data_IF_933412078721
#
_entry.id   IF_933412078721
#
_cell.length_a   1.000
_cell.length_b   1.000
_cell.length_c   1.000
_cell.angle_alpha   90.00
_cell.angle_beta   90.00
_cell.angle_gamma   90.00
#
_symmetry.space_group_name_H-M   'P 1'
#
loop_
_entity.id
_entity.type
_entity.pdbx_description
1 polymer ?
#
# COMPACT_ATOMS: atom_id res chain seq x y z
N UNK A 1 16.44 6.86 -13.27
CA UNK A 1 15.14 7.36 -12.97
C UNK A 1 14.24 6.99 -13.74
N UNK A 2 13.26 5.80 -13.05
CA UNK A 2 11.47 5.71 -13.92
C UNK A 2 10.79 6.57 -13.82
N UNK A 3 9.96 6.53 -14.96
CA UNK A 3 8.90 7.78 -14.87
C UNK A 3 7.68 7.43 -13.68
N UNK A 4 7.29 7.82 -12.95
CA UNK A 4 6.64 7.37 -12.05
C UNK A 4 4.84 8.19 -11.77
N UNK A 5 5.06 8.98 -13.35
CA UNK A 5 3.67 9.55 -13.30
C UNK A 5 2.30 8.76 -13.82
N UNK A 6 2.63 7.33 -14.01
CA UNK A 6 1.28 6.45 -14.23
C UNK A 6 0.66 6.22 -12.80
N UNK A 7 1.45 6.38 -11.85
CA UNK A 7 1.25 5.81 -10.36
C UNK A 7 0.47 6.72 -10.09
N UNK A 8 -0.01 8.16 -10.47
CA UNK A 8 0.05 9.31 -10.12
C UNK A 8 -1.68 9.78 -10.51
N UNK A 9 -2.10 8.68 -11.88
CA UNK A 9 -2.98 9.07 -12.33
C UNK A 9 -3.85 7.74 -12.14
N UNK A 10 -2.98 6.55 -11.81
CA UNK A 10 -4.28 5.58 -11.66
C UNK A 10 -3.63 5.05 -10.70
N UNK A 11 -5.22 4.88 -9.23
CA UNK A 11 -4.32 4.69 -7.79
C UNK A 11 -4.01 2.88 -8.12
N UNK A 12 -4.95 1.93 -9.25
CA UNK A 12 -4.72 0.60 -8.91
C UNK A 12 -3.94 0.16 -9.64
N UNK A 13 -2.88 1.30 -10.69
CA UNK A 13 -1.82 0.61 -11.53
C UNK A 13 -0.76 0.32 -10.11
N UNK A 14 -0.11 -0.92 -10.69
CA UNK A 14 1.00 -1.86 -9.98
C UNK A 14 2.45 -1.06 -10.30
N UNK A 15 3.13 -0.72 -9.18
CA UNK A 15 4.58 -0.62 -9.64
C UNK A 15 5.53 -1.39 -9.65
N UNK A 16 5.55 -1.59 -10.67
CA UNK A 16 7.28 -2.65 -11.09
C UNK A 16 7.98 -3.67 -10.18
N UNK A 17 7.95 -4.70 -10.05
CA UNK A 17 8.42 -5.36 -8.67
C UNK A 17 10.03 -5.19 -8.83
N UNK A 18 10.16 -4.96 -9.72
CA UNK A 18 11.93 -4.61 -10.10
C UNK A 18 12.22 -3.50 -9.30
N UNK A 19 11.37 -2.47 -9.32
CA UNK A 19 11.82 -1.02 -9.03
C UNK A 19 11.81 -1.04 -7.88
N UNK A 20 11.02 -1.96 -6.71
CA UNK A 20 10.42 -2.18 -5.26
C UNK A 20 11.67 -2.18 -4.78
N UNK A 21 12.15 -1.08 -3.78
CA UNK A 21 13.61 -1.75 -2.63
C UNK A 21 13.30 -2.12 -1.22
N UNK A 22 11.81 -1.40 -1.44
CA UNK A 22 11.24 -2.00 0.46
C UNK A 22 9.59 -1.69 0.38
N UNK A 23 8.90 -2.47 1.06
CA UNK A 23 7.48 -2.70 0.93
C UNK A 23 7.19 -2.24 2.79
N UNK A 24 6.13 -0.99 3.00
CA UNK A 24 5.83 -0.68 4.50
C UNK A 24 4.54 -0.95 4.43
N UNK A 25 4.43 -2.10 5.59
CA UNK A 25 3.42 -2.93 5.68
C UNK A 25 2.59 -2.20 7.18
N UNK A 26 1.23 -1.02 7.40
CA UNK A 26 1.02 -0.70 8.10
C UNK A 26 0.26 -1.71 9.01
N UNK A 27 0.68 -2.00 9.85
CA UNK A 27 0.00 -2.98 11.17
C UNK A 27 -0.66 -2.56 12.37
N UNK A 28 -1.99 -2.93 12.94
CA UNK A 28 -2.10 -3.19 14.09
C UNK A 28 -2.00 -3.80 14.41
N UNK A 29 -1.85 -4.96 14.17
CA UNK A 29 -1.18 -5.92 15.32
C UNK A 29 0.21 -6.35 14.83
N UNK A 30 0.97 -7.20 15.72
CA UNK A 30 1.96 -7.89 15.30
C UNK A 30 1.86 -8.95 13.55
N UNK A 31 3.31 -8.93 12.77
CA UNK A 31 2.99 -9.42 12.13
C UNK A 31 4.29 -10.64 12.96
N UNK A 32 3.81 -11.71 12.16
CA UNK A 32 4.50 -13.03 12.50
C UNK A 32 4.52 -13.87 11.63
N UNK A 33 6.59 -14.33 11.34
CA UNK A 33 6.89 -15.32 10.25
C UNK A 33 6.17 -16.27 10.59
N UNK A 34 5.59 -17.54 9.48
CA UNK A 34 4.63 -18.47 9.38
C UNK A 34 5.41 -19.42 9.53
N UNK A 35 7.09 -18.86 9.29
CA UNK A 35 7.64 -20.75 9.22
C UNK A 35 8.39 -20.56 10.82
N UNK A 36 8.52 -19.28 11.68
CA UNK A 36 9.25 -19.38 12.96
C UNK A 36 8.36 -19.41 14.31
N UNK A 37 6.95 -18.53 13.55
CA UNK A 37 5.62 -17.97 14.54
C UNK A 37 6.91 -16.96 15.47
N UNK A 38 7.76 -16.27 15.33
CA UNK A 38 8.10 -14.99 15.90
C UNK A 38 8.10 -13.81 14.50
N UNK A 39 8.27 -12.77 15.37
CA UNK A 39 8.27 -11.40 14.61
C UNK A 39 9.58 -12.06 13.63
N UNK A 40 9.20 -11.06 12.36
CA UNK A 40 10.23 -11.70 11.41
C UNK A 40 11.50 -10.82 11.41
N UNK A 41 12.91 -11.27 11.36
CA UNK A 41 14.14 -11.07 11.32
C UNK A 41 14.23 -10.61 9.73
N UNK A 42 15.13 -9.45 9.57
CA UNK A 42 15.61 -9.03 7.93
C UNK A 42 14.41 -9.04 7.09
N UNK A 43 12.66 -8.93 7.94
CA UNK A 43 11.71 -9.41 6.96
C UNK A 43 11.78 -9.27 5.30
N UNK A 44 11.22 -10.19 4.72
CA UNK A 44 11.24 -10.31 3.46
C UNK A 44 9.77 -10.96 2.89
N UNK A 45 9.01 -9.89 1.96
CA UNK A 45 7.82 -10.08 1.12
C UNK A 45 8.18 -10.92 -0.01
N UNK A 46 7.18 -11.76 -0.26
CA UNK A 46 7.15 -12.60 -1.67
C UNK A 46 6.45 -12.08 -2.46
N UNK A 47 6.13 -12.04 -4.09
CA UNK A 47 5.34 -11.81 -5.26
C UNK A 47 3.62 -11.70 -4.38
N UNK A 48 3.79 -12.75 -3.70
CA UNK A 48 2.00 -13.33 -3.07
C UNK A 48 1.89 -12.56 -1.68
N UNK A 49 2.67 -11.63 -1.63
CA UNK A 49 2.69 -10.04 -0.11
C UNK A 49 2.85 -11.04 1.31
N UNK A 50 2.65 -12.88 1.36
CA UNK A 50 3.21 -13.11 2.30
C UNK A 50 4.79 -12.78 2.94
N UNK A 51 4.98 -12.54 4.32
CA UNK A 51 6.29 -12.08 5.02
C UNK A 51 6.90 -13.27 5.76
N UNK A 52 7.96 -13.18 5.56
CA UNK A 52 8.85 -14.64 6.32
C UNK A 52 10.55 -13.91 7.06
N UNK A 53 10.66 -14.42 8.15
CA UNK A 53 12.30 -13.73 8.75
C UNK A 53 13.33 -14.27 6.72
N UNK A 54 14.06 -13.44 6.63
CA UNK A 54 14.89 -13.75 5.37
C UNK A 54 15.26 -14.87 5.80
N UNK A 55 16.08 -15.42 6.51
CA UNK A 55 17.04 -16.91 7.17
C UNK A 55 15.60 -18.15 6.85
N UNK A 56 14.43 -17.56 7.09
CA UNK A 56 13.63 -18.73 7.41
C UNK A 56 13.32 -19.25 5.99
N UNK A 57 12.63 -18.27 4.73
CA UNK A 57 12.67 -18.50 3.54
C UNK A 57 13.39 -19.00 2.63
N UNK A 58 14.90 -18.39 2.97
CA UNK A 58 16.36 -19.03 2.38
C UNK A 58 16.57 -20.32 2.58
N UNK A 59 16.16 -20.93 3.90
CA UNK A 59 15.96 -21.98 4.35
C UNK A 59 15.09 -23.22 3.53
N UNK A 60 13.43 -22.44 3.45
CA UNK A 60 12.53 -23.19 3.03
C UNK A 60 13.03 -23.04 1.78
N UNK A 61 13.22 -22.03 0.76
CA UNK A 61 13.67 -22.77 -0.50
C UNK A 61 14.71 -23.72 -0.85
N UNK A 62 15.71 -23.87 -0.01
CA UNK A 62 16.89 -24.84 0.12
C UNK A 62 16.45 -26.14 0.02
N UNK A 63 15.41 -26.22 0.68
CA UNK A 63 14.51 -28.08 0.95
C UNK A 63 14.10 -28.27 -0.96
N UNK A 64 14.10 -27.58 -1.71
CA UNK A 64 13.95 -28.06 -3.11
C UNK A 64 15.13 -27.77 -3.83
N UNK A 65 15.16 -28.71 -5.00
CA UNK A 65 16.27 -28.66 -6.13
C UNK A 65 15.72 -27.53 -7.24
N UNK A 66 14.90 -26.89 -7.00
CA UNK A 66 13.96 -25.70 -8.53
C UNK A 66 14.57 -24.70 -7.65
N UNK A 67 14.49 -24.10 -8.37
CA UNK A 67 14.90 -22.36 -8.30
C UNK A 67 13.43 -21.44 -7.55
N UNK A 68 12.30 -22.23 -7.59
CA UNK A 68 11.61 -21.61 -6.57
C UNK A 68 10.46 -22.70 -6.00
N UNK A 69 10.39 -22.39 -4.72
CA UNK A 69 9.11 -23.20 -4.26
C UNK A 69 7.66 -22.75 -4.15
N UNK A 70 6.87 -23.60 -3.48
CA UNK A 70 5.51 -23.03 -3.07
C UNK A 70 5.30 -22.18 -1.88
N UNK A 71 4.63 -21.12 -1.73
CA UNK A 71 4.41 -20.67 -0.83
C UNK A 71 3.67 -21.33 0.71
N UNK A 72 4.04 -21.40 1.44
CA UNK A 72 2.92 -22.25 3.21
C UNK A 72 1.62 -21.53 3.34
N UNK A 73 1.80 -20.93 2.92
CA UNK A 73 0.62 -20.19 2.42
C UNK A 73 -0.88 -19.81 2.23
N UNK A 74 -0.52 -20.01 0.61
CA UNK A 74 -0.88 -19.39 -0.01
C UNK A 74 -0.74 -20.44 -1.59
N UNK A 75 0.21 -21.39 -1.35
CA UNK A 75 0.59 -22.41 -2.93
C UNK A 75 1.18 -21.73 -3.97
N UNK A 76 1.25 -20.21 -3.81
CA UNK A 76 1.75 -19.54 -5.38
C UNK A 76 3.43 -19.84 -5.06
N UNK A 77 3.88 -19.56 -6.34
CA UNK A 77 5.52 -19.74 -6.49
C UNK A 77 6.11 -18.77 -6.30
N UNK A 78 7.18 -18.98 -5.16
CA UNK A 78 8.24 -17.95 -4.99
C UNK A 78 9.57 -18.41 -5.41
N UNK A 79 10.18 -16.95 -5.56
CA UNK A 79 11.26 -17.26 -6.46
C UNK A 79 12.60 -16.43 -5.37
N UNK A 80 13.75 -16.87 -5.15
CA UNK A 80 14.89 -15.92 -4.51
C UNK A 80 14.93 -14.97 -4.40
N UNK A 81 14.59 -14.60 -6.03
CA UNK A 81 15.56 -13.06 -6.79
C UNK A 81 14.41 -12.40 -6.25
N UNK A 82 13.02 -12.29 -6.06
CA UNK A 82 11.45 -11.72 -6.14
C UNK A 82 11.17 -11.19 -4.71
N UNK A 83 12.81 -11.60 -3.39
CA UNK A 83 12.52 -11.20 -2.34
C UNK A 83 12.64 -10.23 -2.12
N UNK A 84 11.77 -8.91 -1.53
CA UNK A 84 11.07 -7.25 -1.13
C UNK A 84 11.76 -7.69 0.07
N UNK A 85 12.34 -6.29 0.82
CA UNK A 85 12.82 -6.14 2.01
C UNK A 85 11.29 -5.29 2.46
N UNK A 86 11.22 -5.60 3.96
CA UNK A 86 9.68 -5.48 4.48
C UNK A 86 10.14 -4.28 5.51
N UNK A 87 9.24 -3.35 5.80
CA UNK A 87 9.10 -2.46 7.07
C UNK A 87 7.84 -2.72 8.09
N UNK A 88 7.38 -2.98 8.92
CA UNK A 88 6.31 -3.32 9.50
C UNK A 88 6.25 -2.34 10.33
N UNK A 89 5.24 -1.26 10.34
CA UNK A 89 4.90 0.29 10.59
C UNK A 89 3.44 -0.03 11.85
N UNK A 90 4.73 -0.08 12.92
CA UNK A 90 3.01 -0.21 13.94
C UNK A 90 1.82 0.77 14.03
N UNK A 91 0.81 0.46 13.91
CA UNK A 91 -0.41 1.65 14.08
C UNK A 91 -0.94 1.59 15.21
N UNK A 92 -1.35 2.09 16.02
CA UNK A 92 -2.30 2.06 16.83
C UNK A 92 -3.94 1.59 16.77
N UNK A 93 -4.40 0.24 17.23
CA UNK A 93 -5.56 0.00 17.16
C UNK A 93 -6.48 0.95 17.77
N UNK A 94 -7.73 2.02 17.15
CA UNK A 94 -8.48 2.33 17.68
C UNK A 94 -9.97 1.68 17.77
N UNK A 95 -10.63 1.56 18.88
CA UNK A 95 -11.51 0.79 19.63
C UNK A 95 -12.58 2.26 20.28
N UNK A 96 -13.71 1.91 20.07
CA UNK A 96 -14.79 2.50 21.27
C UNK A 96 -14.75 3.11 22.19
N UNK A 97 -14.72 4.41 22.93
CA UNK A 97 -14.50 4.91 23.51
C UNK A 97 -12.88 5.44 23.62
N UNK A 98 -12.08 5.45 22.79
CA UNK A 98 -10.80 6.11 22.82
C UNK A 98 -10.39 7.13 21.82
N UNK A 99 -9.80 7.66 22.37
CA UNK A 99 -9.21 9.36 22.18
C UNK A 99 -8.77 8.91 20.34
N UNK A 100 -9.23 9.56 19.48
CA UNK A 100 -8.52 9.75 18.17
C UNK A 100 -8.39 10.89 17.56
N UNK A 101 -6.90 11.62 16.93
CA UNK A 101 -7.05 12.75 15.97
C UNK A 101 -7.38 12.80 14.84
N UNK A 102 -8.07 13.52 13.78
CA UNK A 102 -8.71 13.23 12.76
C UNK A 102 -7.87 14.86 12.50
N UNK A 103 -6.84 15.10 11.11
CA UNK A 103 -6.64 16.13 10.06
C UNK A 103 -7.35 16.61 9.23
N UNK A 104 -7.40 17.39 8.72
CA UNK A 104 -7.90 17.83 7.87
C UNK A 104 -7.07 18.24 6.67
N UNK A 105 -7.47 16.88 5.28
CA UNK A 105 -6.90 16.89 4.17
C UNK A 105 -7.72 17.34 3.59
N UNK A 106 -6.51 17.59 1.97
CA UNK A 106 -6.99 17.88 0.80
C UNK A 106 -6.62 17.08 -0.77
N UNK A 107 -7.61 16.81 -1.43
CA UNK A 107 -7.32 16.34 -2.58
C UNK A 107 -7.23 17.17 -4.14
N UNK A 108 -6.48 17.48 -5.01
CA UNK A 108 -7.22 18.09 -6.40
C UNK A 108 -8.17 16.98 -7.27
N UNK A 109 -9.15 17.94 -7.63
CA UNK A 109 -10.07 16.57 -8.44
C UNK A 109 -9.35 16.28 -9.62
N UNK A 110 -9.28 15.40 -9.92
CA UNK A 110 -8.06 14.36 -10.85
C UNK A 110 -7.22 14.25 -10.52
N UNK A 111 -6.72 14.39 -9.52
CA UNK A 111 -5.05 14.17 -9.18
C UNK A 111 -5.15 12.93 -7.86
N UNK A 112 -4.58 12.21 -7.52
CA UNK A 112 -4.51 11.15 -6.64
C UNK A 112 -4.04 11.69 -5.38
N UNK A 113 -3.40 12.62 -5.63
CA UNK A 113 -1.78 13.33 -4.25
C UNK A 113 -3.09 13.43 -3.24
N UNK A 114 -2.90 13.31 -2.20
CA UNK A 114 -3.68 13.99 -1.20
C UNK A 114 -2.65 14.71 -0.04
N UNK A 115 -2.93 15.76 0.74
CA UNK A 115 -1.82 16.18 1.93
C UNK A 115 -2.67 17.02 2.46
N UNK A 116 -2.54 16.92 3.69
CA UNK A 116 -3.30 17.89 5.02
C UNK A 116 -2.88 19.48 5.01
N UNK A 117 -4.12 19.95 4.89
CA UNK A 117 -4.52 21.47 3.90
C UNK A 117 -3.37 22.25 4.87
N UNK A 118 -2.78 21.79 5.88
CA UNK A 118 -1.36 22.75 6.46
C UNK A 118 -0.77 22.75 5.62
N UNK A 119 -0.42 21.99 4.83
CA UNK A 119 1.09 21.66 3.96
C UNK A 119 0.64 21.86 2.63
N UNK A 120 -0.40 22.27 2.01
CA UNK A 120 -0.19 22.21 0.61
C UNK A 120 0.31 23.31 0.00
N UNK A 121 0.72 24.31 0.49
CA UNK A 121 1.34 25.24 -0.33
C UNK A 121 2.92 24.61 -0.99
N UNK A 122 3.35 23.85 0.24
CA UNK A 122 4.78 23.38 0.49
C UNK A 122 4.59 22.31 -0.71
N UNK A 123 3.27 21.44 -0.75
CA UNK A 123 3.33 20.01 -1.47
C UNK A 123 3.69 20.67 -2.84
N UNK A 124 3.03 21.37 -2.69
CA UNK A 124 2.38 22.06 -4.74
C UNK A 124 3.71 22.43 -5.35
N UNK A 125 5.14 22.40 -4.00
CA UNK A 125 6.53 22.88 -4.77
C UNK A 125 7.43 22.06 -4.73
N UNK A 126 6.39 20.73 -4.20
CA UNK A 126 7.73 19.44 -4.14
C UNK A 126 7.43 18.44 -5.81
N UNK A 127 7.86 17.83 -5.89
CA UNK A 127 8.27 16.86 -6.77
C UNK A 127 6.84 15.80 -6.50
N UNK A 128 6.50 15.15 -7.56
CA UNK A 128 4.85 14.29 -7.43
C UNK A 128 5.36 13.52 -6.36
N UNK A 129 6.48 12.77 -6.10
CA UNK A 129 6.35 11.12 -5.47
C UNK A 129 7.80 12.27 -3.91
N UNK A 130 7.49 11.69 -2.89
CA UNK A 130 8.61 12.29 -1.77
C UNK A 130 9.43 11.28 -1.77
N UNK A 131 10.45 11.72 -0.84
CA UNK A 131 11.40 11.08 -0.60
C UNK A 131 11.12 10.28 0.48
N UNK A 132 11.55 8.99 0.85
CA UNK A 132 11.80 7.77 2.46
C UNK A 132 12.00 9.05 3.13
N UNK A 133 13.29 9.63 3.05
CA UNK A 133 13.88 10.99 4.31
C UNK A 133 13.30 12.46 4.03
N UNK A 134 12.23 12.27 3.80
CA UNK A 134 11.61 13.32 3.71
C UNK A 134 10.65 13.86 4.67
N UNK A 135 11.13 15.46 5.84
CA UNK A 135 11.12 15.64 6.90
C UNK A 135 9.81 16.90 7.59
N UNK A 136 9.87 17.54 6.11
CA UNK A 136 9.04 18.38 5.65
C UNK A 136 7.26 18.34 5.81
N UNK A 137 7.19 17.57 5.04
CA UNK A 137 6.12 16.59 4.58
C UNK A 137 5.71 15.36 5.37
N UNK A 138 4.52 15.27 5.67
CA UNK A 138 3.98 13.73 6.28
C UNK A 138 3.95 12.81 5.32
N UNK A 139 4.95 11.72 5.34
CA UNK A 139 5.04 10.53 4.60
C UNK A 139 3.78 9.64 4.63
N UNK A 140 3.55 9.54 5.71
CA UNK A 140 2.54 8.85 6.24
C UNK A 140 1.25 8.27 5.31
N UNK A 141 0.63 9.70 4.46
CA UNK A 141 -0.58 9.27 3.75
C UNK A 141 -0.02 9.07 1.92
N UNK A 142 1.46 9.07 1.80
CA UNK A 142 1.91 8.72 0.77
C UNK A 142 1.86 7.00 0.47
N UNK A 143 1.29 6.48 -0.80
CA UNK A 143 1.07 5.30 -1.27
C UNK A 143 3.15 5.38 -2.02
N UNK A 144 3.36 5.73 -2.18
CA UNK A 144 4.82 5.39 -2.92
C UNK A 144 5.92 6.55 -2.92
N UNK A 145 7.05 6.36 -2.43
CA UNK A 145 8.17 6.90 -1.94
C UNK A 145 9.02 6.42 -2.60
N UNK A 146 10.35 7.28 -2.98
CA UNK A 146 11.37 7.32 -3.87
C UNK A 146 12.49 7.17 -2.52
N UNK A 147 13.40 5.98 -2.91
CA UNK A 147 14.76 5.83 -2.16
C UNK A 147 15.98 6.55 -3.22
N UNK A 148 16.74 7.21 -2.33
CA UNK A 148 18.33 7.15 -2.94
C UNK A 148 19.23 6.14 -2.59
N UNK A 149 20.27 6.21 -3.04
CA UNK A 149 21.50 5.09 -2.82
C UNK A 149 21.63 4.95 -1.34
N UNK A 150 21.91 6.29 -0.42
CA UNK A 150 21.92 6.34 1.12
C UNK A 150 20.83 5.75 1.56
N UNK A 151 19.50 6.09 1.67
CA UNK A 151 18.45 5.07 1.92
C UNK A 151 18.41 3.78 1.84
N UNK A 152 18.89 3.37 0.53
CA UNK A 152 18.34 1.81 0.39
C UNK A 152 19.93 1.19 0.92
N UNK A 153 20.90 1.49 0.89
CA UNK A 153 21.98 1.45 1.95
C UNK A 153 21.39 0.83 3.51
N UNK A 154 20.67 2.41 3.94
CA UNK A 154 20.79 2.41 5.26
C UNK A 154 19.82 1.12 5.66
N UNK A 155 18.42 0.95 4.18
CA UNK A 155 17.59 -0.24 4.68
C UNK A 155 18.55 -1.33 4.88
N UNK A 156 19.64 -1.40 3.63
CA UNK A 156 20.81 -2.95 4.00
C UNK A 156 21.17 -2.82 5.45
N UNK A 157 21.49 -2.20 5.67
CA UNK A 157 22.53 -2.03 6.75
C UNK A 157 21.84 -2.32 8.42
N UNK A 158 20.50 -1.88 8.04
CA UNK A 158 19.32 -2.19 9.11
C UNK A 158 19.03 -4.01 9.03
N UNK A 159 18.90 -4.18 7.69
CA UNK A 159 18.71 -6.23 7.92
C UNK A 159 19.91 -6.72 8.41
N UNK A 160 21.00 -6.17 8.09
CA UNK A 160 22.45 -6.52 8.43
C UNK A 160 22.53 -6.81 10.30
N UNK A 161 22.17 -5.59 10.79
CA UNK A 161 22.07 -5.59 11.94
C UNK A 161 21.30 -6.53 12.33
N UNK A 162 20.35 -7.13 12.22
CA UNK A 162 19.38 -7.40 12.72
C UNK A 162 19.35 -8.99 12.48
N UNK A 163 20.32 -9.39 11.59
CA UNK A 163 21.01 -11.05 11.30
C UNK A 163 22.28 -11.21 12.32
N UNK A 164 23.11 -10.30 12.49
CA UNK A 164 24.29 -10.39 13.31
C UNK A 164 23.55 -10.13 14.47
N UNK A 165 22.26 -9.81 15.56
CA UNK A 165 21.72 -10.28 16.50
C UNK A 165 21.06 -12.11 15.88
N UNK A 166 20.53 -12.19 15.34
CA UNK A 166 20.67 -13.52 15.19
C UNK A 166 21.08 -14.59 15.38
N UNK A 167 22.48 -13.94 14.36
CA UNK A 167 23.21 -15.05 14.87
C UNK A 167 24.02 -15.03 15.83
N UNK A 168 24.10 -14.27 17.03
CA UNK A 168 25.06 -14.16 18.40
C UNK A 168 23.74 -15.27 19.33
N UNK A 169 22.84 -14.99 19.20
CA UNK A 169 21.56 -15.56 19.58
C UNK A 169 21.37 -17.23 19.62
N UNK A 170 21.70 -17.28 18.45
CA UNK A 170 21.83 -19.10 18.44
C UNK A 170 22.75 -19.54 17.49
N UNK A 171 24.28 -19.31 18.45
CA UNK A 171 25.34 -19.35 18.06
C UNK A 171 24.82 -21.04 18.59
N UNK A 172 25.52 -22.25 17.11
CA UNK A 172 25.93 -23.14 17.58
C UNK A 172 24.58 -24.19 17.00
N UNK A 173 23.72 -23.82 16.59
CA UNK A 173 22.52 -23.64 15.46
C UNK A 173 22.84 -24.34 14.14
N UNK A 174 22.35 -25.88 13.31
CA UNK A 174 22.81 -26.07 12.80
C UNK A 174 21.81 -25.04 11.42
N UNK A 175 20.83 -24.33 11.86
CA UNK A 175 19.83 -23.29 10.55
C UNK A 175 20.84 -22.07 10.86
N UNK A 176 22.34 -22.14 11.33
CA UNK A 176 23.25 -20.54 11.56
C UNK A 176 23.56 -20.60 10.08
N UNK A 177 23.52 -21.22 8.81
CA UNK A 177 24.16 -21.43 7.79
C UNK A 177 23.23 -20.19 7.02
N UNK A 178 21.92 -20.39 7.13
CA UNK A 178 20.92 -19.80 6.47
C UNK A 178 21.10 -18.34 6.97
N UNK A 179 21.25 -17.72 8.52
CA UNK A 179 21.77 -16.22 8.75
C UNK A 179 22.86 -15.88 8.25
N UNK A 180 24.08 -16.63 8.10
CA UNK A 180 24.95 -16.28 7.19
C UNK A 180 24.45 -15.88 5.54
N UNK A 181 23.87 -16.84 5.06
CA UNK A 181 23.74 -16.43 3.79
C UNK A 181 23.12 -15.87 3.45
N UNK A 182 22.17 -15.42 4.54
CA UNK A 182 21.16 -14.26 4.73
C UNK A 182 22.43 -12.61 4.32
N UNK A 183 23.26 -12.82 5.67
CA UNK A 183 23.82 -11.82 5.27
C UNK A 183 25.09 -11.42 4.13
N UNK A 184 25.63 -12.69 3.41
CA UNK A 184 26.30 -12.68 2.40
C UNK A 184 25.29 -11.89 0.91
N UNK A 185 24.29 -12.59 1.04
CA UNK A 185 23.20 -11.80 -0.33
C UNK A 185 23.03 -10.23 0.24
N UNK A 186 23.08 -10.18 1.29
CA UNK A 186 22.96 -8.37 1.53
C UNK A 186 24.56 -7.85 1.31
N UNK A 187 25.33 -8.62 1.51
CA UNK A 187 26.81 -7.81 1.28
C UNK A 187 26.84 -7.90 -0.23
N UNK A 188 26.11 -8.85 -1.34
CA UNK A 188 26.13 -8.84 -2.30
C UNK A 188 25.06 -7.56 -3.08
N UNK A 189 23.78 -7.33 -2.49
CA UNK A 189 23.06 -6.42 -2.69
C UNK A 189 24.01 -4.66 -2.69
N UNK A 190 24.70 -4.69 -1.64
CA UNK A 190 25.60 -3.59 -1.37
C UNK A 190 26.44 -3.39 -1.92
N UNK A 191 27.13 -4.33 -2.43
CA UNK A 191 28.42 -4.22 -4.00
C UNK A 191 27.65 -3.85 -5.26
N UNK A 192 26.33 -5.04 -5.08
CA UNK A 192 25.76 -4.34 -7.11
C UNK A 192 25.39 -3.00 -7.02
N UNK A 193 24.57 -2.56 -5.72
CA UNK A 193 24.59 -0.81 -5.78
C UNK A 193 25.48 0.08 -6.29
N UNK A 194 26.44 -0.24 -5.53
CA UNK A 194 28.39 0.56 -5.61
C UNK A 194 28.06 0.37 -6.57
N UNK A 195 28.66 -0.79 -7.13
CA UNK A 195 29.05 -1.05 -8.85
C UNK A 195 28.32 -0.36 -10.12
N UNK A 196 26.83 -0.58 -9.76
CA UNK A 196 26.23 0.30 -10.91
C UNK A 196 26.42 2.01 -11.03
N UNK A 197 26.80 2.40 -9.67
CA UNK A 197 27.24 3.92 -9.88
C UNK A 197 28.59 3.86 -10.60
N UNK A 198 29.20 3.02 -10.45
CA UNK A 198 30.90 3.39 -11.02
C UNK A 198 30.53 2.79 -12.66
N UNK A 199 29.86 2.31 -13.19
CA UNK A 199 29.25 2.32 -14.43
C UNK A 199 28.28 3.42 -15.17
N UNK A 200 27.59 3.84 -14.24
CA UNK A 200 26.67 4.93 -14.73
C UNK A 200 27.66 6.49 -14.53
N UNK A 201 28.80 6.53 -13.74
CA UNK A 201 29.73 7.39 -13.40
C UNK A 201 31.29 7.37 -14.53
N UNK A 202 31.40 6.10 -15.13
CA UNK A 202 32.94 6.37 -16.24
C UNK A 202 31.65 6.58 -17.45
N UNK A 203 30.06 6.22 -17.80
CA UNK A 203 29.31 6.56 -18.69
C UNK A 203 29.57 7.80 -19.36
N UNK A 204 29.56 9.06 -18.19
CA UNK A 204 29.59 10.23 -18.35
C UNK A 204 30.71 11.41 -18.22
N UNK A 205 31.66 11.42 -19.47
CA UNK A 205 32.50 12.17 -19.85
C UNK A 205 32.50 13.67 -19.76
N UNK A 206 32.41 14.44 -19.02
CA UNK A 206 32.75 15.99 -19.51
C UNK A 206 31.86 16.63 -20.77
N UNK A 207 30.92 16.94 -20.93
CA UNK A 207 30.91 17.90 -22.24
C UNK A 207 30.77 19.18 -21.86
N UNK A 208 32.02 20.03 -21.91
CA UNK A 208 32.17 21.25 -21.38
C UNK A 208 30.73 22.17 -22.02
N UNK A 209 29.96 22.89 -21.23
CA UNK A 209 28.81 23.59 -21.68
C UNK A 209 29.86 25.14 -22.19
N UNK A 210 29.68 25.56 -23.65
CA UNK A 210 29.92 26.35 -23.76
C UNK A 210 28.61 27.17 -24.47
N UNK A 211 28.02 28.14 -23.89
CA UNK A 211 26.78 29.24 -24.14
C UNK A 211 26.81 29.47 -25.65
N UNK A 212 26.10 28.99 -26.50
CA UNK A 212 25.24 29.89 -27.79
C UNK A 212 24.08 29.85 -28.07
N UNK A 213 23.12 30.98 -27.65
CA UNK A 213 21.60 30.81 -27.66
C UNK A 213 21.94 31.31 -29.53
N UNK A 214 20.76 30.38 -29.86
CA UNK A 214 19.69 30.95 -30.82
C UNK A 214 18.50 30.21 -31.74
N UNK A 215 17.58 30.50 -31.04
CA UNK A 215 16.10 30.23 -31.42
C UNK A 215 15.97 30.01 -33.02
N UNK A 216 15.20 29.02 -34.03
CA UNK A 216 14.20 29.48 -34.77
C UNK A 216 13.73 28.34 -34.80
N UNK A 217 12.28 28.02 -34.90
CA UNK A 217 11.18 27.47 -35.40
C UNK A 217 10.83 27.02 -36.96
N UNK A 218 10.29 25.77 -36.74
CA UNK A 218 9.13 25.45 -37.79
C UNK A 218 9.15 24.00 -37.96
N UNK A 219 7.88 23.16 -37.98
CA UNK A 219 7.24 22.09 -38.35
C UNK A 219 7.50 20.77 -39.24
N UNK A 220 6.84 20.27 -39.30
CA UNK A 220 6.15 19.23 -40.49
C UNK A 220 6.55 17.54 -40.19
N UNK A 221 5.63 16.76 -39.65
CA UNK A 221 5.27 15.20 -39.85
C UNK A 221 5.74 13.96 -39.48
N UNK A 222 5.52 13.38 -38.72
CA UNK A 222 4.46 11.84 -38.44
C UNK A 222 5.55 11.06 -39.43
N UNK A 223 5.89 9.75 -38.15
CA UNK A 223 5.63 8.68 -38.78
C UNK A 223 5.47 7.31 -37.47
N UNK A 224 4.63 7.10 -37.58
CA UNK A 224 4.48 6.04 -35.69
C UNK A 224 5.48 4.77 -36.60
N UNK A 225 6.50 3.84 -35.43
CA UNK A 225 5.49 2.41 -35.48
C UNK A 225 4.89 1.72 -34.41
N UNK A 226 4.08 1.10 -34.28
CA UNK A 226 3.81 -0.33 -33.84
C UNK A 226 3.74 -0.72 -32.08
N UNK A 227 2.61 -0.48 -31.76
CA UNK A 227 2.11 -1.29 -30.87
C UNK A 227 3.05 -2.39 -30.49
N UNK A 228 3.52 -2.94 -29.48
CA UNK A 228 2.84 -4.62 -28.66
C UNK A 228 2.43 -4.41 -26.97
N UNK A 229 1.36 -4.37 -27.21
CA UNK A 229 0.26 -3.86 -26.06
C UNK A 229 0.52 -5.35 -25.25
N UNK A 230 1.40 -5.79 -24.22
CA UNK A 230 1.31 -7.15 -23.57
C UNK A 230 -0.64 -7.00 -22.42
N UNK A 231 -1.76 -7.22 -22.78
CA UNK A 231 -2.86 -7.51 -22.18
C UNK A 231 -2.29 -8.55 -21.35
N UNK A 232 -2.41 -7.58 -19.99
CA UNK A 232 -2.46 -8.40 -18.50
C UNK A 232 -3.81 -9.06 -17.94
N UNK A 233 -4.00 -10.30 -18.52
CA UNK A 233 -5.61 -10.55 -17.88
C UNK A 233 -5.55 -10.77 -16.87
N UNK A 234 -6.71 -10.34 -16.20
CA UNK A 234 -7.11 -10.65 -14.74
C UNK A 234 -6.91 -11.67 -13.95
N UNK A 235 -6.22 -11.93 -12.80
CA UNK A 235 -6.46 -12.95 -11.69
C UNK A 235 -7.38 -13.84 -10.93
N UNK A 236 -8.63 -13.21 -11.35
CA UNK A 236 -10.28 -13.55 -11.17
C UNK A 236 -11.13 -14.62 -12.51
N UNK A 237 -10.15 -14.62 -13.13
CA UNK A 237 -11.43 -16.26 -14.01
C UNK A 237 -10.90 -16.80 -13.62
N UNK A 238 -12.57 -17.52 -12.70
CA UNK A 238 -12.76 -18.92 -13.03
C UNK A 238 -12.69 -19.80 -13.70
N UNK A 239 -11.95 -20.29 -13.79
CA UNK A 239 -12.12 -21.48 -15.23
C UNK A 239 -12.95 -22.51 -14.19
N UNK A 240 -13.87 -23.02 -14.77
CA UNK A 240 -14.34 -23.91 -14.59
C UNK A 240 -14.15 -25.22 -14.94
N UNK A 241 -13.13 -26.42 -13.93
CA UNK A 241 -13.10 -27.24 -14.72
C UNK A 241 -14.26 -28.45 -14.23
N UNK A 242 -14.80 -29.00 -15.45
CA UNK A 242 -15.76 -29.76 -15.66
C UNK A 242 -14.90 -30.96 -15.03
N UNK A 243 -15.13 -31.64 -13.72
CA UNK A 243 -14.74 -32.88 -13.69
C UNK A 243 -15.55 -34.35 -13.04
N UNK A 244 -16.43 -34.80 -14.07
CA UNK A 244 -17.36 -35.61 -14.00
C UNK A 244 -17.06 -37.00 -13.02
N UNK A 245 -17.33 -37.03 -12.18
CA UNK A 245 -17.00 -38.44 -11.65
C UNK A 245 -17.83 -38.81 -10.31
N UNK A 246 -18.97 -39.35 -10.58
CA UNK A 246 -19.97 -40.24 -9.97
C UNK A 246 -18.79 -40.49 -8.36
N UNK A 247 -19.18 -40.74 -7.11
CA UNK A 247 -19.37 -41.50 -5.95
C UNK A 247 -20.74 -41.06 -5.38
N UNK A 248 -21.87 -41.94 -5.27
CA UNK A 248 -22.64 -42.22 -3.79
C UNK A 248 -21.57 -42.70 -2.76
N UNK A 249 -22.25 -41.90 -1.67
CA UNK A 249 -22.84 -42.56 -0.16
C UNK A 249 -23.53 -41.78 1.08
N UNK A 250 -24.48 -41.83 1.16
CA UNK A 250 -25.46 -41.35 1.95
C UNK A 250 -24.20 -40.99 3.73
N UNK A 251 -24.93 -40.01 4.41
CA UNK A 251 -25.72 -40.13 5.35
C UNK A 251 -26.20 -38.55 6.32
N UNK A 252 -26.96 -38.94 6.48
CA UNK A 252 -28.57 -37.80 7.34
C UNK A 252 -28.15 -37.10 8.85
N UNK A 253 -28.85 -36.35 9.18
CA UNK A 253 -29.06 -35.28 10.69
C UNK A 253 -28.70 -34.43 10.90
N UNK A 254 -29.05 -33.28 11.35
CA UNK A 254 -30.37 -32.61 11.81
C UNK A 254 -30.10 -31.34 12.30
N UNK A 255 -32.07 -30.96 11.77
CA UNK A 255 -31.71 -29.36 12.12
C UNK A 255 -32.14 -29.19 13.83
N UNK A 256 -32.00 -27.81 14.38
CA UNK A 256 -32.53 -27.32 15.64
C UNK A 256 -32.70 -26.35 15.46
N UNK A 257 -33.37 -25.45 14.89
CA UNK A 257 -33.85 -23.93 15.44
C UNK A 257 -34.11 -23.72 16.64
N UNK A 258 -33.45 -22.55 17.24
CA UNK A 258 -33.78 -21.60 18.06
C UNK A 258 -33.53 -20.48 18.06
N UNK A 259 -35.16 -20.03 18.00
CA UNK A 259 -35.17 -18.18 17.91
C UNK A 259 -35.01 -17.72 19.07
N UNK A 260 -34.29 -16.88 19.23
CA UNK A 260 -34.46 -15.50 20.78
C UNK A 260 -34.52 -14.48 19.73
N UNK A 261 -35.30 -13.78 19.19
CA UNK A 261 -35.30 -12.30 19.39
C UNK A 261 -35.63 -11.38 20.44
N UNK A 262 -34.86 -10.25 20.19
CA UNK A 262 -34.93 -9.07 21.09
C UNK A 262 -34.55 -8.07 20.17
N UNK A 263 -35.44 -7.51 19.48
CA UNK A 263 -35.61 -6.24 19.17
C UNK A 263 -34.76 -4.86 18.75
N UNK A 264 -34.31 -4.88 17.71
CA UNK A 264 -33.27 -3.79 17.48
C UNK A 264 -34.56 -2.83 16.97
N UNK A 265 -34.62 -1.10 17.65
CA UNK A 265 -35.41 -0.33 17.28
C UNK A 265 -35.18 0.41 16.41
N UNK A 266 -36.66 0.19 15.27
CA UNK A 266 -36.96 1.12 14.13
C UNK A 266 -37.59 2.44 14.69
N UNK A 267 -36.59 3.17 13.41
CA UNK A 267 -37.41 4.88 13.43
C UNK A 267 -37.56 4.63 11.92
N UNK A 268 -39.10 4.28 11.65
CA UNK A 268 -39.70 5.02 10.79
C UNK A 268 -39.61 5.71 9.25
N UNK A 269 -39.78 5.73 8.37
CA UNK A 269 -40.67 6.62 7.35
C UNK A 269 -41.21 5.58 6.67
N UNK A 270 -42.64 5.07 6.49
CA UNK A 270 -43.40 4.19 5.46
C UNK A 270 -43.23 3.82 4.15
N UNK A 271 -43.08 2.40 4.43
CA UNK A 271 -44.33 1.95 3.60
C UNK A 271 -43.66 1.82 1.89
N UNK A 272 -42.85 0.90 1.93
CA UNK A 272 -43.07 -0.17 0.20
C UNK A 272 -41.78 -0.36 -0.48
N UNK A 273 -41.36 -2.06 -0.59
CA UNK A 273 -40.70 -2.05 -1.48
C UNK A 273 -39.13 -2.34 -0.99
N UNK A 274 -38.44 -3.56 -0.78
CA UNK A 274 -37.14 -3.93 -0.60
C UNK A 274 -36.85 -4.12 -2.23
N UNK A 275 -35.63 -4.07 -2.19
CA UNK A 275 -34.61 -4.81 -2.40
C UNK A 275 -32.88 -3.97 -2.65
N UNK A 276 -32.06 -3.98 -1.12
CA UNK A 276 -30.52 -4.15 -1.71
C UNK A 276 -29.60 -3.82 -0.87
N UNK A 277 -28.94 -4.64 -0.63
CA UNK A 277 -27.74 -4.15 0.28
C UNK A 277 -26.51 -2.89 -0.33
N UNK A 278 -26.97 -1.87 0.26
CA UNK A 278 -25.87 -0.73 -0.10
C UNK A 278 -24.35 -1.06 -0.04
N UNK A 279 -23.30 -1.40 -0.97
CA UNK A 279 -22.14 -1.00 -1.23
C UNK A 279 -21.92 0.25 -0.90
N UNK A 280 -20.90 0.76 -0.36
CA UNK A 280 -20.41 2.16 -0.47
C UNK A 280 -19.84 2.38 -1.47
N UNK A 281 -20.29 3.03 -2.35
CA UNK A 281 -19.89 3.84 -3.53
C UNK A 281 -18.95 5.13 -3.66
N UNK A 282 -18.07 5.50 -4.74
CA UNK A 282 -17.42 6.56 -3.89
C UNK A 282 -18.01 8.03 -4.69
N UNK A 283 -19.76 7.89 -4.92
CA UNK A 283 -20.56 8.67 -5.41
C UNK A 283 -21.26 9.04 -4.16
N UNK A 284 -21.30 7.70 -2.73
CA UNK A 284 -21.49 8.57 -1.48
C UNK A 284 -20.89 9.20 -0.62
N UNK A 285 -19.06 9.22 -0.96
CA UNK A 285 -18.78 10.43 -0.85
C UNK A 285 -18.94 12.06 -1.27
N UNK A 286 -19.45 11.73 -2.39
CA UNK A 286 -20.08 13.24 -3.06
C UNK A 286 -21.74 13.24 -2.47
N UNK A 287 -21.64 14.19 -1.07
CA UNK A 287 -22.82 14.26 -0.80
C UNK A 287 -23.29 15.56 -1.73
N UNK A 288 -24.85 15.24 -1.49
CA UNK A 288 -25.52 15.50 -2.70
C UNK A 288 -25.72 16.88 -2.22
N UNK A 289 -25.12 18.30 -3.56
CA UNK A 289 -25.66 19.45 -3.17
C UNK A 289 -26.81 19.13 -4.26
N UNK A 290 -27.93 19.25 -3.06
CA UNK A 290 -29.27 20.00 -3.49
C UNK A 290 -29.22 21.46 -3.23
N UNK A 291 -29.13 22.30 -4.60
CA UNK A 291 -29.61 23.59 -4.49
C UNK A 291 -28.61 24.54 -4.44
N UNK A 292 -27.36 24.66 -5.61
CA UNK A 292 -26.46 25.16 -6.02
C UNK A 292 -25.85 25.08 -7.20
N UNK A 293 -25.92 26.09 -8.16
CA UNK A 293 -24.98 25.55 -9.42
C UNK A 293 -23.67 24.97 -8.98
N UNK A 294 -23.07 24.25 -10.24
CA UNK A 294 -21.56 23.77 -9.86
C UNK A 294 -20.52 24.57 -9.69
N UNK A 295 -20.62 25.42 -8.94
CA UNK A 295 -19.11 25.98 -8.95
C UNK A 295 -18.01 25.01 -8.61
N UNK A 296 -17.63 23.91 -9.40
CA UNK A 296 -16.67 22.89 -9.30
C UNK A 296 -15.83 23.15 -8.29
N UNK A 297 -15.42 23.05 -7.15
CA UNK A 297 -14.51 22.95 -6.52
C UNK A 297 -13.45 22.41 -7.04
N UNK A 298 -12.17 22.98 -7.72
CA UNK A 298 -10.97 22.48 -7.86
C UNK A 298 -10.57 21.49 -6.75
N UNK A 299 -10.92 21.28 -5.48
CA UNK A 299 -10.32 20.51 -4.13
C UNK A 299 -11.65 20.01 -3.65
N UNK A 300 -11.02 18.76 -3.10
CA UNK A 300 -11.90 17.73 -2.58
C UNK A 300 -10.86 17.58 -0.74
N UNK A 301 -12.19 18.09 -0.23
CA UNK A 301 -11.72 18.05 1.44
C UNK A 301 -12.17 17.10 2.27
N UNK A 302 -11.36 16.40 3.42
CA UNK A 302 -12.19 15.50 4.24
C UNK A 302 -11.23 15.14 5.09
N UNK A 303 -11.77 14.48 6.24
CA UNK A 303 -10.68 13.92 7.66
C UNK A 303 -9.99 12.20 7.59
N UNK A 304 -9.28 12.64 7.75
CA UNK A 304 -8.47 11.08 8.01
C UNK A 304 -7.63 11.48 9.17
N UNK A 305 -7.41 9.85 9.92
CA UNK A 305 -6.61 9.86 11.02
C UNK A 305 -5.14 10.80 10.91
N UNK A 306 -4.76 10.63 12.06
CA UNK A 306 -3.39 12.04 11.59
C UNK A 306 -2.37 11.24 11.50
N UNK A 307 -2.77 9.58 11.87
CA UNK A 307 -1.63 8.68 11.98
C UNK A 307 -1.27 7.67 10.71
N UNK A 308 -2.17 8.65 9.49
CA UNK A 308 -2.47 7.79 8.57
C UNK A 308 -2.32 6.56 8.04
N UNK A 309 -3.36 6.13 8.99
CA UNK A 309 -4.58 4.88 8.61
C UNK A 309 -5.41 5.32 8.03
N UNK A 310 -5.94 4.51 7.38
CA UNK A 310 -7.30 4.42 6.43
C UNK A 310 -8.68 4.31 7.52
N UNK A 311 -8.80 5.51 8.21
CA UNK A 311 -9.68 5.71 8.97
C UNK A 311 -10.15 7.10 9.08
N UNK A 312 -11.46 7.72 8.48
CA UNK A 312 -12.56 8.73 7.83
C UNK A 312 -13.46 8.82 8.72
N UNK A 313 -13.56 10.67 9.03
CA UNK A 313 -14.30 11.04 9.73
C UNK A 313 -16.00 10.17 8.92
N UNK A 314 -16.80 10.33 9.78
CA UNK A 314 -18.44 9.84 9.56
C UNK A 314 -19.09 10.55 9.02
N UNK A 315 -19.63 10.31 7.94
CA UNK A 315 -20.77 11.38 6.92
C UNK A 315 -21.55 12.42 7.80
N UNK A 316 -22.36 11.79 9.14
CA UNK A 316 -22.75 12.93 10.16
C UNK A 316 -22.09 13.59 10.37
N UNK A 317 -20.77 13.58 11.31
CA UNK A 317 -19.49 13.90 11.25
C UNK A 317 -18.94 15.54 10.51
N UNK A 318 -19.18 14.88 9.52
CA UNK A 318 -19.45 15.77 8.14
C UNK A 318 -20.26 16.68 7.78
N UNK A 319 -21.22 16.08 7.57
CA UNK A 319 -22.31 17.56 7.45
C UNK A 319 -21.99 18.33 8.66
N UNK A 320 -22.43 17.89 10.10
CA UNK A 320 -22.45 18.83 11.59
C UNK A 320 -21.18 19.97 11.34
N UNK A 321 -20.17 19.34 10.43
CA UNK A 321 -18.75 20.24 10.44
C UNK A 321 -18.96 21.34 9.24
N UNK A 322 -19.88 21.03 8.47
CA UNK A 322 -20.51 21.82 7.06
C UNK A 322 -21.48 22.53 7.47
N UNK A 323 -22.43 22.21 7.94
CA UNK A 323 -23.38 23.28 8.72
C UNK A 323 -22.89 24.50 10.12
N UNK A 324 -21.82 24.19 10.72
CA UNK A 324 -21.41 25.00 11.81
C UNK A 324 -20.20 25.63 10.68
N UNK A 325 -19.16 25.78 10.13
CA UNK A 325 -18.09 26.04 9.46
C UNK A 325 -18.95 26.56 8.14
N UNK A 326 -19.31 26.54 7.45
CA UNK A 326 -20.47 26.73 6.21
C UNK A 326 -19.81 25.31 5.36
N UNK A 327 -18.40 25.20 5.08
CA UNK A 327 -17.61 23.85 4.53
C UNK A 327 -16.36 23.48 4.67
N UNK A 328 -16.32 22.69 4.40
CA UNK A 328 -14.91 21.26 5.11
C UNK A 328 -13.44 22.32 4.73
N UNK A 329 -13.44 23.20 3.90
CA UNK A 329 -12.28 24.30 3.71
C UNK A 329 -12.00 24.89 5.06
N UNK A 330 -13.46 25.42 5.23
CA UNK A 330 -13.06 26.35 6.84
C UNK A 330 -12.87 25.90 7.70
N UNK A 331 -13.38 24.76 8.16
CA UNK A 331 -13.45 23.88 9.30
C UNK A 331 -11.99 23.48 9.83
N UNK A 332 -11.91 23.33 11.07
CA UNK A 332 -10.42 23.19 11.28
C UNK A 332 -9.57 21.97 11.33
N UNK A 333 -8.52 22.56 11.12
CA UNK A 333 -7.03 21.64 10.36
C UNK A 333 -7.18 20.43 11.26
N UNK A 334 -7.29 20.38 12.68
CA UNK A 334 -7.59 19.03 13.30
C UNK A 334 -8.30 18.77 14.53
N UNK A 335 -8.98 17.71 14.55
CA UNK A 335 -10.14 17.34 15.34
C UNK A 335 -9.58 16.47 16.28
N UNK A 336 -9.71 16.35 17.23
CA UNK A 336 -9.67 15.40 18.60
C UNK A 336 -11.10 15.09 19.23
N UNK A 337 -11.39 13.45 19.23
CA UNK A 337 -12.78 13.18 19.86
C UNK A 337 -12.48 12.02 20.43
N UNK A 338 -13.62 11.23 21.20
CA UNK A 338 -13.71 9.84 21.61
C UNK A 338 -14.85 9.23 20.65
N UNK A 339 -13.80 8.02 20.06
CA UNK A 339 -14.90 7.16 19.16
C UNK A 339 -16.21 6.83 19.99
N UNK A 340 -17.40 6.95 19.68
CA UNK A 340 -18.82 6.53 19.72
C UNK A 340 -18.68 5.11 18.71
N UNK A 341 -18.58 5.49 17.47
CA UNK A 341 -18.98 4.10 16.81
C UNK A 341 -17.85 4.37 15.76
N UNK A 342 -17.33 2.53 15.02
CA UNK A 342 -16.57 2.98 14.17
C UNK A 342 -17.13 1.49 13.49
N UNK A 343 -17.55 1.91 12.28
CA UNK A 343 -17.86 0.82 10.95
C UNK A 343 -16.74 0.66 10.34
N UNK A 344 -16.82 -0.68 10.21
CA UNK A 344 -15.81 -1.38 8.84
C UNK A 344 -16.01 -1.12 7.31
N UNK A 345 -15.93 -1.13 6.53
CA UNK A 345 -16.49 -0.99 5.12
C UNK A 345 -15.21 -1.63 3.91
N UNK A 346 -15.55 -2.10 3.07
CA UNK A 346 -14.47 -2.26 1.90
C UNK A 346 -15.21 -1.35 0.77
N UNK A 347 -14.08 -0.65 -0.29
CA UNK A 347 -14.67 -0.23 -1.88
C UNK A 347 -15.22 -1.38 -2.46
N UNK A 348 -14.05 -2.65 -2.52
CA UNK A 348 -13.84 -4.05 -3.29
C UNK A 348 -15.46 -4.11 -3.72
N UNK A 349 -15.99 -3.89 -4.57
CA UNK A 349 -17.39 -4.99 -5.52
C UNK A 349 -16.44 -6.30 -5.61
N UNK A 350 -17.90 -6.98 -4.71
CA UNK A 350 -17.19 -8.76 -4.55
C UNK A 350 -17.93 -9.29 -5.76
#
# INVERSE_FOLDING_TARGET
NADYTPYLADPDHLVDWDFIEQIRVPSVEPVHCPICLSAPVAAKMTRCGHIYCYPCILHYLALSDKTWHKCPICFEAIHKQHLKSVKVDGKRGYSVGQLITFQLMVRERGALMVCPVSQLEVRTQHKPVLAVSETQLDTAFAKLLIADRTEVLAMIEQEVKELKVEKSENEGCPELCFVEQALELCEERRLNIDQKIKEIVEEKPMEEVTENEEATNANVLSSSPDESSIVYESAFDNVSVDTNKNINSEDKGETVSTNNNRTRYESLSSEGEDPSLTAITPEDLEVFHAHQPPTQSKNFYFYQACDGQQIYLHAVNVQMLEMTYGSLRESPATLTGVIVEKEAGSMTVE
#
